data_IF_867070259995
#
_entry.id   IF_867070259995
#
_cell.length_a   1.000
_cell.length_b   1.000
_cell.length_c   1.000
_cell.angle_alpha   90.00
_cell.angle_beta   90.00
_cell.angle_gamma   90.00
#
_symmetry.space_group_name_H-M   'P 1'
#
loop_
_entity.id
_entity.type
_entity.pdbx_description
1 polymer ?
#
# COMPACT_ATOMS: atom_id res chain seq x y z
N UNK A 1 24.18 -8.54 24.20
CA UNK A 1 24.80 -8.41 23.43
C UNK A 1 23.84 -7.01 22.71
N UNK A 2 24.26 -5.61 22.50
CA UNK A 2 23.34 -4.51 21.85
C UNK A 2 23.98 -4.32 20.31
N UNK A 3 23.38 -4.50 19.71
CA UNK A 3 23.33 -4.29 18.42
C UNK A 3 24.69 -3.03 17.49
N UNK A 4 25.14 -3.09 17.11
CA UNK A 4 26.63 -1.69 16.77
C UNK A 4 25.41 -1.41 15.58
N UNK A 5 25.89 -0.32 15.27
CA UNK A 5 25.48 0.85 14.68
C UNK A 5 25.51 -0.03 13.15
N UNK A 6 26.22 -0.39 12.80
CA UNK A 6 26.33 -1.45 11.64
C UNK A 6 25.02 -1.58 10.80
N UNK A 7 24.76 -2.02 11.87
CA UNK A 7 22.94 -2.52 11.59
C UNK A 7 21.74 -1.85 11.03
N UNK A 8 22.16 -0.09 11.50
CA UNK A 8 20.97 0.60 11.12
C UNK A 8 20.74 0.41 9.62
N UNK A 9 21.63 0.16 9.00
CA UNK A 9 21.42 0.43 7.38
C UNK A 9 19.92 -0.71 6.65
N UNK A 10 19.02 -0.03 6.60
CA UNK A 10 18.05 -0.76 5.74
C UNK A 10 16.87 -1.79 6.18
N UNK A 11 16.29 -1.96 7.13
CA UNK A 11 15.19 -1.95 7.25
C UNK A 11 13.60 -1.47 6.32
N UNK A 12 13.88 -0.52 5.77
CA UNK A 12 13.02 -0.24 4.47
C UNK A 12 11.74 -0.99 4.67
N UNK A 13 10.77 -0.67 5.54
CA UNK A 13 9.48 -1.47 5.73
C UNK A 13 8.94 -1.68 4.40
N UNK A 14 8.62 -2.72 3.85
CA UNK A 14 8.17 -3.24 2.61
C UNK A 14 6.76 -2.54 2.12
N UNK A 15 6.64 -1.08 2.29
CA UNK A 15 5.84 -0.73 1.88
C UNK A 15 5.47 -0.57 0.42
N UNK A 16 4.17 -0.27 -0.23
CA UNK A 16 3.22 -0.03 -1.49
C UNK A 16 4.71 1.13 -2.30
N UNK A 17 4.60 2.33 -1.30
CA UNK A 17 5.78 3.42 -1.62
C UNK A 17 7.15 3.07 -1.70
N UNK A 18 7.53 2.50 -0.50
CA UNK A 18 8.95 2.25 -0.79
C UNK A 18 9.31 1.02 -1.87
N UNK A 19 8.28 0.36 -2.37
CA UNK A 19 8.66 -0.38 -3.64
C UNK A 19 8.59 0.52 -4.89
N UNK A 20 7.21 1.36 -5.12
CA UNK A 20 7.26 2.56 -6.51
C UNK A 20 8.92 3.63 -6.44
N UNK A 21 9.52 3.16 -4.93
CA UNK A 21 10.28 4.26 -5.23
C UNK A 21 11.97 3.02 -5.34
N UNK A 22 12.10 2.26 -5.33
CA UNK A 22 12.76 0.69 -5.47
C UNK A 22 12.89 0.37 -7.25
N UNK A 23 11.08 0.88 -7.70
CA UNK A 23 11.16 0.20 -8.71
C UNK A 23 11.49 1.19 -10.14
N UNK A 24 10.88 2.46 -9.51
CA UNK A 24 11.34 3.98 -10.45
C UNK A 24 13.50 3.83 -10.60
N UNK A 25 13.74 3.53 -9.09
CA UNK A 25 15.29 3.96 -9.29
C UNK A 25 15.64 2.42 -10.31
N UNK A 26 15.19 1.47 -9.84
CA UNK A 26 16.05 0.38 -11.47
C UNK A 26 15.29 0.59 -12.66
N UNK A 27 14.41 1.43 -12.48
CA UNK A 27 14.59 2.02 -14.08
C UNK A 27 14.97 2.24 -14.47
N UNK A 28 15.68 3.63 -13.93
CA UNK A 28 16.85 4.88 -13.88
C UNK A 28 18.01 4.10 -14.32
N UNK A 29 18.50 2.88 -13.32
CA UNK A 29 20.25 2.34 -13.34
C UNK A 29 20.03 1.69 -14.87
N UNK A 30 18.65 1.23 -15.33
CA UNK A 30 18.60 0.60 -16.52
C UNK A 30 18.87 1.30 -17.85
N UNK A 31 18.36 2.39 -17.61
CA UNK A 31 18.21 3.37 -18.91
C UNK A 31 19.73 3.99 -19.33
N UNK A 32 20.55 4.15 -17.47
CA UNK A 32 21.77 4.28 -17.44
C UNK A 32 23.04 2.86 -17.95
N UNK A 33 22.44 2.14 -17.77
CA UNK A 33 23.52 0.68 -18.35
C UNK A 33 23.17 0.48 -19.55
N UNK A 34 21.72 0.66 -20.29
CA UNK A 34 21.62 0.79 -21.82
C UNK A 34 22.40 1.50 -22.69
N UNK A 35 22.26 2.50 -22.15
CA UNK A 35 23.45 3.65 -22.78
C UNK A 35 25.33 3.68 -22.72
N UNK A 36 25.17 3.23 -21.59
CA UNK A 36 26.06 2.74 -21.37
C UNK A 36 26.81 1.27 -22.52
N UNK A 37 25.95 0.28 -22.31
CA UNK A 37 26.05 -0.88 -23.22
C UNK A 37 26.35 -0.23 -24.63
N UNK A 38 25.21 0.41 -25.11
CA UNK A 38 25.41 1.04 -26.53
C UNK A 38 26.80 1.85 -26.75
N UNK A 39 27.42 2.32 -25.79
CA UNK A 39 28.44 2.95 -26.26
C UNK A 39 29.59 2.12 -26.17
N UNK A 40 29.89 0.96 -25.09
CA UNK A 40 30.81 -0.12 -25.63
C UNK A 40 30.57 -0.53 -27.06
N UNK A 41 29.39 -1.31 -27.12
CA UNK A 41 29.16 -1.97 -28.55
C UNK A 41 29.64 -1.04 -29.25
N UNK A 42 29.41 0.41 -29.90
CA UNK A 42 29.68 1.51 -31.02
C UNK A 42 30.87 1.57 -30.70
N UNK A 43 31.89 1.53 -29.63
CA UNK A 43 33.82 1.29 -29.64
C UNK A 43 33.96 -0.14 -30.35
N UNK A 44 33.24 -1.02 -30.03
CA UNK A 44 33.84 -2.54 -30.60
C UNK A 44 33.56 -2.63 -32.01
N UNK A 45 32.61 -1.81 -32.57
CA UNK A 45 32.23 -1.51 -34.08
C UNK A 45 33.59 -1.22 -34.36
N UNK A 46 33.80 -0.06 -34.02
CA UNK A 46 34.42 0.94 -34.65
C UNK A 46 36.27 0.05 -34.72
N UNK A 47 36.47 -0.77 -33.62
CA UNK A 47 37.77 -1.37 -33.40
C UNK A 47 37.54 -2.49 -34.83
N UNK A 48 36.68 -3.11 -35.00
CA UNK A 48 36.87 -4.05 -36.09
C UNK A 48 36.58 -3.70 -37.08
N UNK A 49 36.51 -2.89 -37.21
CA UNK A 49 36.45 -2.19 -38.67
C UNK A 49 37.81 -1.64 -39.00
N UNK A 50 38.60 -1.36 -37.91
CA UNK A 50 39.81 -0.57 -38.00
C UNK A 50 40.51 -1.84 -38.40
N UNK A 51 40.39 -3.02 -37.57
CA UNK A 51 40.89 -4.00 -37.56
C UNK A 51 40.45 -5.29 -39.16
N UNK A 52 39.42 -4.57 -39.95
CA UNK A 52 39.06 -5.22 -40.99
C UNK A 52 39.78 -4.22 -42.25
N UNK A 53 40.04 -3.15 -42.26
CA UNK A 53 41.00 -2.31 -42.84
C UNK A 53 42.64 -2.36 -42.78
N UNK A 54 43.14 -3.00 -41.66
CA UNK A 54 44.40 -3.34 -41.77
C UNK A 54 44.80 -4.54 -42.59
N UNK A 55 43.55 -5.75 -41.72
CA UNK A 55 43.70 -6.77 -42.39
C UNK A 55 43.50 -7.02 -43.93
N UNK A 56 42.51 -6.13 -44.82
CA UNK A 56 42.76 -5.72 -46.24
C UNK A 56 44.01 -5.07 -46.45
N UNK A 57 44.67 -4.56 -45.94
CA UNK A 57 45.68 -3.93 -46.25
C UNK A 57 46.72 -5.07 -46.08
N UNK A 58 46.99 -5.69 -45.53
CA UNK A 58 47.59 -6.80 -45.18
C UNK A 58 47.59 -7.91 -46.54
N UNK A 59 46.39 -7.91 -47.61
CA UNK A 59 46.41 -8.73 -48.40
C UNK A 59 46.20 -10.08 -48.13
N UNK A 60 46.72 -10.83 -48.41
CA UNK A 60 46.96 -12.28 -48.45
C UNK A 60 47.17 -12.82 -47.08
N UNK A 61 48.00 -11.88 -46.25
CA UNK A 61 48.63 -12.55 -44.76
C UNK A 61 47.61 -11.73 -43.67
N UNK A 62 46.69 -10.67 -43.94
CA UNK A 62 45.46 -10.05 -43.50
C UNK A 62 43.90 -11.39 -43.21
N UNK A 63 44.09 -11.94 -43.74
CA UNK A 63 42.60 -13.09 -44.42
C UNK A 63 42.60 -13.30 -43.06
N UNK A 64 43.22 -14.24 -41.85
CA UNK A 64 43.10 -14.71 -40.69
C UNK A 64 42.52 -13.18 -39.82
N UNK A 65 43.45 -12.51 -39.88
CA UNK A 65 42.37 -11.35 -39.01
C UNK A 65 41.00 -10.58 -39.56
N UNK A 66 40.84 -10.75 -40.77
CA UNK A 66 39.60 -10.31 -41.50
C UNK A 66 38.73 -11.11 -40.70
N UNK A 67 38.60 -12.38 -40.56
CA UNK A 67 37.78 -13.49 -40.08
C UNK A 67 37.55 -13.30 -38.91
N UNK A 68 38.50 -12.80 -37.82
CA UNK A 68 38.31 -12.21 -36.22
C UNK A 68 37.37 -11.08 -36.17
N UNK A 69 38.07 -10.46 -36.95
CA UNK A 69 37.12 -9.19 -36.86
C UNK A 69 35.63 -9.07 -37.09
N UNK A 70 35.55 -9.51 -38.37
CA UNK A 70 33.87 -10.00 -39.02
C UNK A 70 32.95 -10.59 -37.66
N UNK A 71 33.80 -11.74 -36.74
CA UNK A 71 33.62 -12.64 -35.21
C UNK A 71 33.00 -11.47 -34.73
N UNK A 72 34.29 -10.28 -34.43
CA UNK A 72 34.02 -9.64 -33.38
C UNK A 72 32.82 -8.84 -33.57
N UNK A 73 32.77 -8.15 -34.86
CA UNK A 73 31.26 -7.73 -35.15
C UNK A 73 30.19 -8.30 -34.97
N UNK A 74 29.88 -9.22 -35.14
CA UNK A 74 28.52 -10.52 -34.86
C UNK A 74 28.94 -10.01 -33.62
N UNK A 75 29.57 -10.39 -32.74
CA UNK A 75 29.08 -10.91 -31.35
C UNK A 75 28.99 -9.60 -30.77
N UNK A 76 29.88 -8.32 -30.99
CA UNK A 76 28.84 -6.81 -30.88
C UNK A 76 27.23 -6.44 -31.03
N UNK A 77 27.09 -7.39 -31.94
CA UNK A 77 25.49 -7.03 -32.43
C UNK A 77 24.51 -8.19 -31.90
N UNK A 78 25.12 -9.48 -31.10
CA UNK A 78 24.57 -10.22 -30.45
C UNK A 78 24.30 -9.72 -29.08
N UNK A 79 25.76 -8.41 -28.40
CA UNK A 79 25.12 -8.01 -27.41
C UNK A 79 24.35 -6.88 -27.38
N UNK A 80 24.14 -6.39 -28.62
CA UNK A 80 22.93 -5.00 -28.66
C UNK A 80 22.11 -6.13 -28.52
N UNK A 81 21.69 -7.22 -29.01
CA UNK A 81 20.08 -7.47 -29.28
C UNK A 81 19.88 -8.20 -28.12
N UNK A 82 20.93 -8.95 -27.38
CA UNK A 82 20.53 -9.65 -25.75
C UNK A 82 20.48 -8.55 -24.89
N UNK A 83 21.41 -7.57 -24.55
CA UNK A 83 20.94 -6.22 -24.21
C UNK A 83 19.72 -5.51 -24.00
N UNK A 84 19.38 -5.37 -25.27
CA UNK A 84 18.06 -4.90 -25.84
C UNK A 84 16.73 -6.04 -25.36
N UNK A 85 17.08 -6.98 -25.52
CA UNK A 85 15.84 -8.17 -24.76
C UNK A 85 15.83 -8.12 -23.49
N UNK A 86 16.95 -7.79 -22.80
CA UNK A 86 16.85 -7.93 -21.33
C UNK A 86 16.01 -6.43 -20.79
N UNK A 87 16.44 -5.38 -21.36
CA UNK A 87 15.68 -4.22 -20.86
C UNK A 87 14.45 -4.53 -20.95
N UNK A 88 13.95 -4.77 -22.03
CA UNK A 88 12.72 -5.09 -22.62
C UNK A 88 11.89 -5.83 -21.38
N UNK A 89 12.53 -6.87 -20.95
CA UNK A 89 11.99 -7.87 -19.92
C UNK A 89 12.02 -7.20 -18.61
N UNK A 90 13.40 -6.63 -18.28
CA UNK A 90 13.20 -6.02 -16.79
C UNK A 90 12.02 -4.97 -16.66
N UNK A 91 11.94 -3.78 -18.04
CA UNK A 91 10.96 -2.90 -17.75
C UNK A 91 9.68 -3.36 -17.53
N UNK A 92 9.46 -4.66 -18.67
CA UNK A 92 8.38 -5.32 -18.42
C UNK A 92 7.91 -5.42 -17.03
N UNK A 93 8.55 -6.15 -16.15
CA UNK A 93 8.56 -7.14 -14.40
C UNK A 93 8.63 -5.59 -13.66
N UNK A 94 9.33 -4.17 -14.09
CA UNK A 94 9.42 -2.88 -13.14
C UNK A 94 7.76 -2.51 -13.21
N UNK A 95 7.25 -2.34 -14.78
CA UNK A 95 5.81 -2.06 -15.04
C UNK A 95 4.92 -2.65 -14.49
N UNK A 96 5.10 -4.19 -14.22
CA UNK A 96 4.11 -5.32 -13.58
C UNK A 96 4.39 -4.84 -11.38
N UNK A 97 5.69 -4.31 -10.99
CA UNK A 97 5.75 -4.76 -9.94
C UNK A 97 4.89 -3.19 -9.49
N UNK A 98 5.25 -2.42 -10.92
CA UNK A 98 4.49 -0.99 -10.35
C UNK A 98 3.21 -0.77 -10.46
N UNK A 99 2.21 -1.49 -11.22
CA UNK A 99 0.84 -1.84 -10.98
C UNK A 99 0.36 -2.60 -9.54
N UNK A 100 1.03 -3.59 -9.10
CA UNK A 100 1.33 -4.24 -8.06
C UNK A 100 1.21 -3.35 -6.88
N UNK A 101 2.14 -2.64 -6.83
CA UNK A 101 2.33 -1.45 -5.95
C UNK A 101 0.95 -0.82 -5.42
N UNK A 102 0.85 -0.13 -6.98
CA UNK A 102 -0.70 0.57 -6.47
C UNK A 102 -1.64 -0.42 -6.62
N UNK A 103 -1.89 -1.30 -6.60
CA UNK A 103 -3.40 -1.91 -6.46
C UNK A 103 -3.08 -2.22 -4.85
N UNK A 104 -2.03 -2.60 -4.07
CA UNK A 104 -1.95 -2.36 -2.74
C UNK A 104 -2.42 -1.34 -2.27
N UNK A 105 -1.84 -0.49 -2.72
CA UNK A 105 -2.27 1.31 -1.48
C UNK A 105 -3.39 1.43 -1.78
N UNK A 106 -4.19 0.65 -3.05
CA UNK A 106 -5.86 0.49 -3.28
C UNK A 106 -6.55 0.27 -2.48
N UNK A 107 -5.86 -0.99 -2.51
CA UNK A 107 -6.22 -1.82 -1.25
C UNK A 107 -6.58 -1.92 0.54
N UNK A 108 -5.36 -1.04 0.57
CA UNK A 108 -5.04 -0.65 1.55
C UNK A 108 -5.71 0.45 2.50
N UNK A 109 -6.36 2.00 1.52
CA UNK A 109 -6.50 2.67 1.35
C UNK A 109 -8.61 2.16 1.62
N UNK A 110 -8.87 0.94 1.02
CA UNK A 110 -10.34 0.80 1.45
C UNK A 110 -10.14 -0.19 2.44
N UNK A 111 -9.52 -0.88 3.09
CA UNK A 111 -9.71 -1.27 4.26
C UNK A 111 -9.83 -0.55 5.52
N UNK A 112 -9.11 0.59 5.14
CA UNK A 112 -9.07 1.52 6.49
C UNK A 112 -10.61 2.35 6.45
N UNK A 113 -10.72 2.54 5.29
CA UNK A 113 -11.98 3.40 5.04
C UNK A 113 -13.64 2.43 5.62
N UNK A 114 -13.12 1.26 4.91
CA UNK A 114 -13.99 0.35 5.75
C UNK A 114 -14.05 -0.15 7.13
N UNK A 115 -13.07 -0.45 7.88
CA UNK A 115 -12.92 -0.36 8.88
C UNK A 115 -13.35 1.16 9.90
N UNK A 116 -13.24 2.06 9.32
CA UNK A 116 -13.71 3.16 9.76
C UNK A 116 -15.23 3.18 9.63
N UNK A 117 -15.76 3.04 8.58
CA UNK A 117 -17.30 2.94 8.73
C UNK A 117 -18.20 1.65 9.49
N UNK A 118 -17.41 0.80 9.58
CA UNK A 118 -17.96 -0.37 10.53
C UNK A 118 -17.72 0.51 12.14
N UNK A 119 -16.95 0.79 12.66
CA UNK A 119 -16.42 1.81 13.58
C UNK A 119 -17.90 2.83 13.88
N UNK A 120 -17.72 3.34 13.15
CA UNK A 120 -18.83 4.80 12.72
C UNK A 120 -20.81 4.26 13.35
N UNK A 121 -20.63 2.75 12.18
CA UNK A 121 -21.81 2.26 12.08
C UNK A 121 -22.32 1.74 13.73
N UNK A 122 -20.73 0.82 14.56
CA UNK A 122 -21.10 0.72 15.41
C UNK A 122 -21.55 1.95 16.65
N UNK A 123 -20.72 2.80 16.68
CA UNK A 123 -21.27 3.92 17.53
C UNK A 123 -22.81 4.45 17.29
N UNK A 124 -23.65 4.68 16.18
CA UNK A 124 -24.49 4.77 15.48
C UNK A 124 -25.75 3.98 16.35
N UNK A 125 -25.87 2.41 16.03
CA UNK A 125 -25.90 2.11 16.69
C UNK A 125 -26.24 1.41 18.31
N UNK A 126 -25.21 1.53 18.67
CA UNK A 126 -24.77 1.53 20.10
C UNK A 126 -25.68 3.42 20.54
N UNK A 127 -25.58 4.40 20.17
CA UNK A 127 -26.43 5.94 20.05
C UNK A 127 -28.10 4.85 20.24
N UNK A 128 -28.32 4.91 18.96
CA UNK A 128 -29.83 4.58 19.03
C UNK A 128 -30.27 3.49 20.01
N UNK A 129 -29.29 2.21 20.44
CA UNK A 129 -30.44 1.49 21.12
C UNK A 129 -30.36 2.25 22.53
N UNK A 130 -28.88 2.54 22.78
CA UNK A 130 -29.04 3.58 24.50
C UNK A 130 -30.40 4.61 24.60
N UNK A 131 -31.05 5.76 23.26
CA UNK A 131 -31.68 6.50 23.08
C UNK A 131 -33.26 5.00 23.27
N UNK A 132 -33.24 4.25 22.57
CA UNK A 132 -34.89 3.91 22.64
C UNK A 132 -35.03 3.43 23.77
N UNK A 133 -33.92 2.55 24.63
CA UNK A 133 -33.87 2.45 26.38
C UNK A 133 -34.49 3.19 26.57
N UNK A 134 -34.14 4.90 26.97
CA UNK A 134 -34.26 5.57 27.60
C UNK A 134 -36.11 5.89 27.19
N UNK A 135 -36.34 6.28 25.91
CA UNK A 135 -38.03 6.58 25.49
C UNK A 135 -38.62 5.26 26.22
N UNK A 136 -38.15 4.12 26.40
CA UNK A 136 -39.16 3.33 26.72
C UNK A 136 -39.43 3.16 28.11
N UNK A 137 -38.14 4.00 28.45
CA UNK A 137 -38.44 3.79 30.11
C UNK A 137 -39.02 4.78 30.44
N UNK A 138 -38.69 5.90 30.34
CA UNK A 138 -40.01 6.93 30.13
C UNK A 138 -41.47 6.78 30.39
N UNK A 139 -41.45 6.17 29.07
CA UNK A 139 -42.46 5.73 28.48
C UNK A 139 -43.49 4.42 29.33
N UNK A 140 -42.64 3.91 29.89
CA UNK A 140 -43.13 2.93 30.82
C UNK A 140 -42.84 3.07 32.53
N UNK A 141 -42.64 4.52 33.08
CA UNK A 141 -42.54 4.68 34.28
C UNK A 141 -43.94 5.64 35.20
N UNK A 142 -43.96 4.57 35.99
CA UNK A 142 -45.20 4.91 36.64
C UNK A 142 -45.39 6.22 37.15
N UNK A 143 -44.27 6.40 38.23
CA UNK A 143 -43.67 8.02 38.31
C UNK A 143 -44.17 9.22 37.93
N UNK A 144 -43.32 9.02 36.59
CA UNK A 144 -43.77 9.89 35.14
C UNK A 144 -44.92 10.08 35.03
N UNK A 145 -46.02 8.89 34.38
CA UNK A 145 -47.15 9.37 34.19
C UNK A 145 -48.30 9.57 35.12
N UNK A 146 -48.32 9.37 36.24
CA UNK A 146 -49.04 9.29 37.52
C UNK A 146 -48.34 11.08 37.75
N UNK A 147 -47.71 11.56 38.21
CA UNK A 147 -47.32 13.31 37.83
C UNK A 147 -48.28 14.07 36.62
N UNK A 148 -48.22 13.11 35.73
CA UNK A 148 -48.75 13.96 33.99
C UNK A 148 -50.32 13.69 34.77
N UNK A 149 -50.75 12.80 34.96
CA UNK A 149 -52.12 12.60 35.44
C UNK A 149 -52.54 13.43 36.10
N UNK A 150 -52.23 13.32 37.71
CA UNK A 150 -52.63 14.17 38.83
C UNK A 150 -51.32 14.96 39.59
N UNK A 151 -51.11 16.46 39.12
CA UNK A 151 -49.82 16.60 39.56
C UNK A 151 -49.97 16.95 40.44
N UNK A 152 -48.92 16.72 41.46
CA UNK A 152 -49.04 16.88 42.90
C UNK A 152 -47.64 17.26 43.42
N UNK A 153 -47.36 17.92 44.25
CA UNK A 153 -45.99 18.31 44.97
C UNK A 153 -44.84 17.21 45.39
N UNK A 154 -45.80 16.27 45.75
CA UNK A 154 -44.61 14.69 45.93
C UNK A 154 -44.46 13.81 44.57
N UNK A 155 -45.48 13.75 43.60
CA UNK A 155 -45.57 13.02 42.53
C UNK A 155 -44.51 13.68 41.66
N UNK A 156 -44.58 15.00 41.38
CA UNK A 156 -43.72 15.75 40.97
C UNK A 156 -42.26 15.77 41.38
N UNK A 157 -41.71 15.56 42.63
CA UNK A 157 -40.57 15.51 43.16
C UNK A 157 -40.52 13.82 43.29
N UNK A 158 -40.93 12.92 43.00
CA UNK A 158 -40.59 11.47 42.74
C UNK A 158 -40.50 11.36 41.13
N UNK A 159 -41.19 12.16 40.20
CA UNK A 159 -41.07 11.86 38.95
C UNK A 159 -39.37 12.68 38.70
N UNK A 160 -39.12 13.84 39.38
CA UNK A 160 -37.55 14.36 38.98
C UNK A 160 -36.68 13.59 39.69
N UNK A 161 -36.90 13.16 40.79
CA UNK A 161 -35.61 11.92 41.40
C UNK A 161 -35.11 11.21 40.78
N UNK A 162 -36.36 10.35 39.79
CA UNK A 162 -36.22 9.25 38.71
C UNK A 162 -35.64 9.95 37.31
N UNK A 163 -36.39 10.95 36.91
CA UNK A 163 -35.30 11.47 35.97
C UNK A 163 -33.93 11.90 35.57
N UNK A 164 -33.51 12.35 36.96
CA UNK A 164 -31.81 12.91 37.20
C UNK A 164 -31.43 11.45 37.31
N UNK A 165 -31.92 10.20 38.53
CA UNK A 165 -31.42 9.30 38.15
C UNK A 165 -31.34 8.44 37.03
N UNK A 166 -31.97 7.74 36.46
CA UNK A 166 -32.00 7.55 34.44
C UNK A 166 -30.60 8.43 33.90
N UNK A 167 -30.81 9.82 33.92
CA UNK A 167 -29.99 10.72 33.24
C UNK A 167 -28.48 10.50 33.61
N UNK A 168 -28.57 10.04 34.94
CA UNK A 168 -27.16 9.68 35.78
C UNK A 168 -26.34 8.86 35.60
N UNK A 169 -27.42 7.24 35.25
CA UNK A 169 -26.94 6.17 35.92
C UNK A 169 -25.82 5.75 34.32
N UNK A 170 -26.36 6.20 32.84
CA UNK A 170 -25.79 5.57 32.04
C UNK A 170 -25.73 4.01 31.73
N UNK A 171 -26.94 3.01 32.54
CA UNK A 171 -26.93 1.94 32.19
C UNK A 171 -28.08 1.84 31.21
N UNK A 172 -27.53 1.28 29.83
CA UNK A 172 -28.52 0.37 28.72
C UNK A 172 -28.49 -0.66 29.50
N UNK A 173 -27.44 -1.94 30.30
CA UNK A 173 -27.15 -3.18 30.00
C UNK A 173 -27.27 -4.25 31.38
N UNK A 174 -27.38 -3.50 32.48
CA UNK A 174 -27.16 -4.44 33.63
C UNK A 174 -28.45 -4.31 34.41
N UNK A 175 -29.17 -3.69 33.57
CA UNK A 175 -30.71 -4.05 34.67
C UNK A 175 -31.69 -5.41 33.53
N UNK A 176 -31.14 -5.19 32.04
CA UNK A 176 -31.99 -5.98 31.26
C UNK A 176 -31.27 -7.41 31.53
N UNK A 177 -30.15 -7.42 31.85
CA UNK A 177 -29.82 -8.93 32.03
C UNK A 177 -30.18 -9.77 32.99
N UNK A 178 -30.17 -8.62 34.32
CA UNK A 178 -31.11 -9.45 35.34
C UNK A 178 -32.39 -9.07 35.60
N UNK A 179 -33.09 -9.07 35.06
CA UNK A 179 -34.88 -9.17 34.74
C UNK A 179 -35.36 -9.73 33.33
N UNK A 180 -34.47 -10.55 32.53
CA UNK A 180 -34.83 -11.90 31.73
C UNK A 180 -35.51 -11.50 30.77
N UNK A 181 -35.78 -9.54 29.93
CA UNK A 181 -35.88 -9.30 29.13
C UNK A 181 -35.99 -9.59 27.79
N UNK A 182 -34.84 -10.70 27.85
CA UNK A 182 -34.02 -11.44 26.14
C UNK A 182 -34.03 -13.13 27.07
#
# INVERSE_FOLDING_TARGET
MLPTAAEKQQQLAATPRSMRIVTDGIGKGLDGFSAENTNIVKQIKILAINALIEAARAGEMGKGFAVVANEVQRLAQVATETASKFESNVLGRIGLSRTMADSLVNEMEGMRLTDLAQTLVQLIVRNLFERTADVRWWATDPALWQALRNPDTERQALAEIFIINISCAGIPQRFLFDNGFI
#
